data_IF_556407991777
#
_entry.id   IF_556407991777
#
_cell.length_a   1.000
_cell.length_b   1.000
_cell.length_c   1.000
_cell.angle_alpha   90.00
_cell.angle_beta   90.00
_cell.angle_gamma   90.00
#
_symmetry.space_group_name_H-M   'P 1'
#
loop_
_entity.id
_entity.type
_entity.pdbx_description
1 polymer ?
#
# COMPACT_ATOMS: atom_id res chain seq x y z
N UNK A 1 -21.37 2.69 -9.14
CA UNK A 1 -20.62 1.89 -8.00
C UNK A 1 -19.48 1.74 -7.95
N UNK A 2 -18.47 2.59 -7.87
CA UNK A 2 -17.38 2.33 -7.58
C UNK A 2 -16.18 2.43 -6.20
N UNK A 3 -16.34 1.28 -5.54
CA UNK A 3 -15.58 1.70 -4.21
C UNK A 3 -14.80 2.13 -4.19
N UNK A 4 -13.90 3.89 -3.81
CA UNK A 4 -12.97 3.93 -3.67
C UNK A 4 -12.61 3.35 -1.84
N UNK A 5 -11.19 3.11 -2.57
CA UNK A 5 -10.71 3.08 -1.19
C UNK A 5 -10.35 4.34 0.19
N UNK A 6 -10.47 3.78 1.51
CA UNK A 6 -10.69 4.49 2.42
C UNK A 6 -9.27 4.25 3.28
N UNK A 7 -8.39 5.42 2.81
CA UNK A 7 -6.97 5.46 2.76
C UNK A 7 -6.29 5.81 4.46
N UNK A 8 -7.48 6.59 4.99
CA UNK A 8 -7.92 7.23 6.45
C UNK A 8 -7.87 6.07 7.58
N UNK A 9 -8.68 4.65 6.52
CA UNK A 9 -9.24 3.38 7.78
C UNK A 9 -8.52 2.85 8.70
N UNK A 10 -8.91 2.76 9.90
CA UNK A 10 -7.77 2.12 10.90
C UNK A 10 -7.09 0.69 10.94
N UNK A 11 -7.94 0.37 9.99
CA UNK A 11 -7.21 -0.88 9.59
C UNK A 11 -6.89 -0.73 7.79
N UNK A 12 -5.78 0.22 7.50
CA UNK A 12 -4.94 0.16 6.32
C UNK A 12 -5.27 -1.30 5.25
N UNK A 13 -4.58 -1.83 5.81
CA UNK A 13 -4.15 -3.36 5.11
C UNK A 13 -5.32 -4.36 4.74
N UNK A 14 -6.61 -4.34 5.54
CA UNK A 14 -7.89 -4.95 5.21
C UNK A 14 -8.43 -4.31 4.06
N UNK A 15 -8.81 -3.20 4.36
CA UNK A 15 -9.21 -2.00 3.38
C UNK A 15 -8.47 -2.30 2.18
N UNK A 16 -7.44 -2.28 1.69
CA UNK A 16 -6.71 -2.30 0.58
C UNK A 16 -6.65 -3.79 0.54
N UNK A 17 -7.01 -5.08 0.90
CA UNK A 17 -7.34 -6.36 0.39
C UNK A 17 -8.75 -6.17 0.03
N UNK A 18 -9.36 -5.45 0.51
CA UNK A 18 -11.05 -5.68 0.10
C UNK A 18 -11.28 -4.77 -1.20
N UNK A 19 -10.40 -3.87 -1.19
CA UNK A 19 -10.31 -2.64 -2.17
C UNK A 19 -9.79 -3.85 -3.82
N UNK A 20 -9.05 -4.12 -3.29
CA UNK A 20 -7.85 -5.36 -4.19
C UNK A 20 -8.16 -6.02 -5.24
N UNK A 21 -9.42 -6.84 -3.78
CA UNK A 21 -10.57 -8.08 -4.63
C UNK A 21 -11.03 -7.35 -5.04
N UNK A 22 -12.37 -6.50 -4.81
CA UNK A 22 -12.95 -5.59 -5.86
C UNK A 22 -12.23 -5.34 -7.15
N UNK A 23 -11.04 -4.67 -7.15
CA UNK A 23 -10.46 -4.61 -8.58
C UNK A 23 -10.24 -5.45 -9.20
N UNK A 24 -9.74 -6.70 -8.45
CA UNK A 24 -9.19 -8.26 -9.27
C UNK A 24 -10.59 -8.79 -10.11
N UNK A 25 -12.04 -8.53 -9.88
CA UNK A 25 -13.11 -8.70 -10.11
C UNK A 25 -13.58 -7.39 -11.25
N UNK A 26 -13.13 -6.57 -11.67
CA UNK A 26 -13.51 -5.66 -12.38
C UNK A 26 -12.32 -5.99 -13.75
N UNK A 27 -11.34 -6.34 -12.93
CA UNK A 27 -9.93 -6.69 -14.40
C UNK A 27 -9.75 -8.06 -14.95
N UNK A 28 -10.23 -8.92 -14.28
CA UNK A 28 -11.20 -9.98 -14.58
C UNK A 28 -12.02 -10.39 -15.38
N UNK A 29 -13.41 -9.33 -15.05
CA UNK A 29 -14.69 -9.26 -15.62
C UNK A 29 -14.85 -8.34 -16.96
N UNK A 30 -15.14 -7.47 -16.71
CA UNK A 30 -15.78 -5.98 -17.45
C UNK A 30 -14.20 -5.96 -18.54
N UNK A 31 -13.56 -5.65 -17.72
CA UNK A 31 -11.61 -5.34 -17.80
C UNK A 31 -10.91 -6.26 -18.58
N UNK A 32 -11.40 -7.19 -18.67
CA UNK A 32 -10.14 -8.75 -19.18
C UNK A 32 -9.19 -8.48 -20.17
N UNK A 33 -9.97 -7.96 -20.97
CA UNK A 33 -9.24 -8.13 -22.91
C UNK A 33 -8.55 -6.77 -23.14
N UNK A 34 -8.20 -5.67 -21.82
CA UNK A 34 -8.00 -4.69 -21.80
C UNK A 34 -6.43 -4.36 -21.37
N UNK A 35 -5.17 -3.12 -22.03
CA UNK A 35 -4.10 -3.78 -21.72
C UNK A 35 -4.09 -3.16 -20.76
N UNK A 36 -2.85 -3.59 -20.01
CA UNK A 36 -2.58 -3.28 -18.80
C UNK A 36 -2.35 -2.02 -18.19
N UNK A 37 -1.50 -1.15 -19.04
CA UNK A 37 -1.91 0.25 -18.80
C UNK A 37 -3.16 1.06 -18.69
N UNK A 38 -3.49 0.67 -19.50
CA UNK A 38 -5.35 0.73 -19.31
C UNK A 38 -6.12 0.37 -17.99
N UNK A 39 -5.81 -0.70 -17.50
CA UNK A 39 -6.31 -1.23 -16.34
C UNK A 39 -5.47 -0.06 -14.71
N UNK A 40 -3.79 0.18 -15.14
CA UNK A 40 -3.47 0.89 -14.51
C UNK A 40 -3.95 2.19 -14.03
N UNK A 41 -4.76 2.55 -15.20
CA UNK A 41 -5.18 4.33 -15.39
C UNK A 41 -6.86 3.87 -14.33
N UNK A 42 -6.95 3.00 -14.50
CA UNK A 42 -8.67 2.83 -14.09
C UNK A 42 -8.18 2.65 -12.48
N UNK A 43 -7.27 2.00 -12.26
CA UNK A 43 -6.88 1.74 -10.72
C UNK A 43 -6.54 3.29 -10.49
N UNK A 44 -5.54 4.11 -10.68
CA UNK A 44 -5.44 5.23 -10.62
C UNK A 44 -6.56 6.11 -10.34
N UNK A 45 -7.55 6.18 -10.89
CA UNK A 45 -8.91 6.62 -10.76
C UNK A 45 -9.40 6.59 -9.36
N UNK A 46 -9.47 4.70 -9.29
CA UNK A 46 -10.04 4.38 -7.97
C UNK A 46 -9.43 4.27 -6.75
N UNK A 47 -8.13 4.44 -6.43
CA UNK A 47 -7.52 4.76 -5.74
C UNK A 47 -7.39 5.94 -5.04
N UNK A 48 -8.37 7.18 -5.96
CA UNK A 48 -8.29 8.69 -5.14
C UNK A 48 -7.23 9.44 -5.07
N UNK A 49 -7.22 10.78 -4.62
CA UNK A 49 -6.45 11.69 -5.09
C UNK A 49 -5.33 11.17 -3.43
N UNK A 50 -5.76 10.88 -2.19
CA UNK A 50 -3.97 10.15 -1.65
C UNK A 50 -3.28 9.10 -2.35
N UNK A 51 -4.02 8.06 -2.95
CA UNK A 51 -3.46 6.92 -3.60
C UNK A 51 -2.76 8.00 -4.68
N UNK A 52 -2.97 8.54 -5.31
CA UNK A 52 -1.96 9.30 -6.45
C UNK A 52 -1.12 9.94 -5.71
N UNK A 53 -1.05 10.37 -4.40
CA UNK A 53 -0.25 10.87 -3.86
C UNK A 53 1.06 10.24 -3.41
N UNK A 54 0.58 9.24 -2.88
CA UNK A 54 1.38 7.72 -2.27
C UNK A 54 2.08 7.67 -3.31
N UNK A 55 1.46 7.34 -4.98
CA UNK A 55 2.10 6.95 -5.87
C UNK A 55 2.87 7.61 -6.50
N UNK A 56 2.96 9.16 -6.34
CA UNK A 56 3.53 10.36 -6.68
C UNK A 56 5.09 10.22 -5.84
N UNK A 57 4.97 9.64 -4.78
CA UNK A 57 6.11 9.46 -3.97
C UNK A 57 6.98 8.19 -4.07
N UNK A 58 6.85 7.30 -5.66
CA UNK A 58 7.33 6.21 -5.79
C UNK A 58 8.29 6.96 -6.82
N UNK A 59 9.55 6.94 -6.87
CA UNK A 59 10.59 6.57 -7.76
C UNK A 59 10.87 5.06 -8.84
N UNK A 60 9.12 4.97 -9.46
CA UNK A 60 8.86 4.04 -10.47
C UNK A 60 9.84 4.70 -12.24
N UNK A 61 10.27 3.36 -12.80
CA UNK A 61 10.38 3.68 -14.15
C UNK A 61 9.39 4.16 -15.21
N UNK A 62 9.77 3.98 -16.19
CA UNK A 62 8.11 4.35 -16.86
C UNK A 62 7.93 2.99 -17.56
N UNK A 63 8.70 1.73 -17.66
CA UNK A 63 8.59 0.25 -17.98
C UNK A 63 7.54 -0.65 -16.59
N UNK A 64 7.50 0.49 -15.70
CA UNK A 64 7.35 -0.52 -14.10
C UNK A 64 5.83 0.57 -13.47
N UNK A 65 6.04 1.81 -14.38
CA UNK A 65 4.14 2.32 -14.47
C UNK A 65 3.16 1.65 -15.45
N UNK A 66 3.75 1.01 -16.62
CA UNK A 66 2.54 0.02 -16.58
C UNK A 66 2.36 -1.16 -16.58
N UNK A 67 2.91 -1.33 -15.47
CA UNK A 67 2.83 -2.92 -15.00
C UNK A 67 1.83 -2.88 -13.19
N UNK A 68 0.80 -3.29 -13.91
CA UNK A 68 -0.18 -3.36 -12.69
C UNK A 68 0.64 -3.90 -10.96
N UNK A 69 1.13 -4.80 -11.30
CA UNK A 69 1.57 -5.83 -10.18
C UNK A 69 2.73 -4.64 -9.56
N UNK A 70 3.05 -3.52 -9.86
CA UNK A 70 4.05 -3.12 -9.52
C UNK A 70 3.59 -2.14 -8.19
N UNK A 71 1.77 -1.57 -8.88
CA UNK A 71 1.31 -0.82 -8.32
C UNK A 71 1.13 -1.13 -6.93
N UNK A 72 0.21 -2.34 -7.14
CA UNK A 72 -0.24 -3.09 -6.07
C UNK A 72 1.18 -3.57 -4.84
N UNK A 73 2.32 -4.00 -5.05
CA UNK A 73 3.36 -3.62 -3.97
C UNK A 73 3.72 -2.90 -3.40
N UNK A 74 3.51 -1.24 -4.41
CA UNK A 74 3.83 -0.49 -3.97
C UNK A 74 2.71 -0.07 -2.54
N UNK A 75 1.58 -0.01 -3.04
CA UNK A 75 0.32 -0.09 -1.88
C UNK A 75 0.48 -0.58 -0.97
N UNK A 76 0.57 -1.85 -0.99
CA UNK A 76 0.82 -2.69 0.27
C UNK A 76 1.99 -2.44 0.83
N UNK A 77 2.80 -2.15 0.38
CA UNK A 77 4.06 -1.33 1.61
C UNK A 77 4.02 -0.76 2.14
N UNK A 78 3.01 0.25 1.62
CA UNK A 78 2.51 1.68 1.86
C UNK A 78 1.63 1.17 2.96
N UNK A 79 0.56 0.52 3.21
CA UNK A 79 -0.67 -0.01 3.78
C UNK A 79 0.28 -1.12 5.53
N UNK A 80 1.22 -1.62 4.90
CA UNK A 80 1.68 -2.37 6.20
C UNK A 80 2.41 -0.93 6.96
N UNK A 81 3.33 -0.51 6.61
CA UNK A 81 4.10 0.63 7.10
C UNK A 81 3.33 1.55 7.98
N UNK A 82 2.08 1.57 7.30
CA UNK A 82 0.93 2.33 8.29
C UNK A 82 -0.15 1.39 9.47
N UNK A 83 0.14 0.36 9.49
CA UNK A 83 -0.57 -1.02 10.26
C UNK A 83 -0.25 -0.54 11.44
N UNK A 84 -1.02 -0.15 12.55
CA UNK A 84 -0.72 -0.29 14.25
C UNK A 84 -0.15 -1.01 14.68
N UNK A 85 -1.40 -2.30 14.09
CA UNK A 85 -0.84 -3.73 14.58
C UNK A 85 1.04 -4.30 14.72
N UNK A 86 1.25 -3.74 13.76
CA UNK A 86 2.44 -4.34 13.34
C UNK A 86 3.92 -3.39 13.89
N UNK A 87 3.30 -2.48 14.00
CA UNK A 87 4.21 -1.26 14.38
C UNK A 87 4.13 -1.29 16.03
N UNK A 88 2.88 -1.99 16.79
CA UNK A 88 2.70 -2.67 18.12
C UNK A 88 3.88 -3.59 18.32
N UNK A 89 3.71 -4.90 17.22
CA UNK A 89 4.39 -6.12 17.54
C UNK A 89 5.61 -5.86 17.32
N UNK A 90 6.43 -4.63 16.13
CA UNK A 90 7.44 -5.09 16.24
C UNK A 90 8.40 -3.77 17.66
N UNK A 91 7.78 -2.65 18.16
CA UNK A 91 7.87 -2.30 19.58
C UNK A 91 8.08 -3.19 20.62
N UNK A 92 6.81 -4.14 20.08
CA UNK A 92 6.87 -5.44 21.69
C UNK A 92 8.18 -6.55 21.27
N UNK A 93 9.08 -6.61 19.70
CA UNK A 93 10.08 -7.30 19.60
C UNK A 93 11.49 -6.54 19.66
N UNK A 94 11.51 -5.02 20.06
CA UNK A 94 12.99 -4.48 20.18
C UNK A 94 13.11 -4.46 22.14
N UNK A 95 14.30 -5.32 21.99
CA UNK A 95 15.05 -5.58 22.92
C UNK A 95 16.13 -4.67 23.03
N UNK A 96 16.47 -3.96 24.21
CA UNK A 96 17.43 -3.50 24.46
C UNK A 96 18.96 -4.39 24.68
N UNK A 97 19.74 -4.08 23.74
CA UNK A 97 20.80 -4.81 23.46
C UNK A 97 21.77 -4.68 25.08
N UNK A 98 22.81 -5.35 24.99
CA UNK A 98 23.44 -6.20 26.16
C UNK A 98 24.53 -4.29 26.40
N UNK A 99 25.02 -3.96 25.41
CA UNK A 99 26.08 -3.15 25.17
C UNK A 99 25.20 -1.51 24.87
N UNK A 100 24.09 -1.41 24.79
CA UNK A 100 23.30 -0.28 24.34
C UNK A 100 23.25 0.19 25.71
N UNK A 101 23.00 1.88 25.53
CA UNK A 101 22.54 2.74 26.84
C UNK A 101 21.27 2.58 26.64
N UNK A 102 20.45 3.39 27.79
CA UNK A 102 18.91 2.95 27.69
C UNK A 102 18.52 3.75 26.97
N UNK A 103 19.13 5.69 27.29
CA UNK A 103 19.30 6.59 26.13
C UNK A 103 19.05 6.23 24.48
N UNK A 104 20.37 5.72 23.97
CA UNK A 104 20.48 5.02 22.99
C UNK A 104 18.99 4.13 22.50
N UNK A 105 18.92 3.56 23.58
CA UNK A 105 17.65 2.66 23.15
C UNK A 105 16.25 3.31 22.73
N UNK A 106 15.84 4.42 23.90
CA UNK A 106 14.90 5.26 24.00
C UNK A 106 14.61 6.17 22.62
N UNK A 107 15.85 6.54 22.08
CA UNK A 107 16.31 7.72 20.94
C UNK A 107 15.77 7.11 19.49
N UNK A 108 16.09 5.65 19.63
CA UNK A 108 15.92 5.00 18.05
C UNK A 108 14.28 4.79 17.54
N UNK A 109 14.33 6.15 16.69
CA UNK A 109 13.06 6.57 16.27
C UNK A 109 13.07 5.88 14.54
#
# INVERSE_FOLDING_TARGET
>A
MTELIDWHSGNLPEALCKFKRTCEYIFNGPLATNVEAVKVQYLMLWVGEDGRDIRDGWALTEANRKILASHWRGFENYANKSSFRVSRFQLRAIKQEQNETVYAFMTRS
#
